data_IF_250148123887
#
_entry.id   IF_250148123887
#
_cell.length_a   1.000
_cell.length_b   1.000
_cell.length_c   1.000
_cell.angle_alpha   90.00
_cell.angle_beta   90.00
_cell.angle_gamma   90.00
#
_symmetry.space_group_name_H-M   'P 1'
#
loop_
_entity.id
_entity.type
_entity.pdbx_description
1 polymer ?
#
# COMPACT_ATOMS: atom_id res chain seq x y z
N UNK A 1 25.42 -20.47 -1.01
CA UNK A 1 26.07 -19.06 -0.59
C UNK A 1 25.84 -18.59 -2.11
N UNK A 2 25.70 -19.06 -3.03
CA UNK A 2 25.77 -18.90 -4.64
C UNK A 2 24.36 -18.18 -5.04
N UNK A 3 23.17 -19.01 -4.68
CA UNK A 3 22.19 -18.90 -4.81
C UNK A 3 21.05 -17.62 -4.31
N UNK A 4 21.63 -16.64 -3.12
CA UNK A 4 21.20 -15.89 -3.18
C UNK A 4 21.15 -14.74 -3.51
N UNK A 5 22.55 -14.51 -4.51
CA UNK A 5 23.02 -13.28 -4.82
C UNK A 5 22.25 -13.83 -6.81
N UNK A 6 21.88 -15.18 -6.85
CA UNK A 6 21.59 -15.26 -8.48
C UNK A 6 20.04 -15.13 -7.93
N UNK A 7 19.20 -15.29 -7.00
CA UNK A 7 18.06 -14.64 -6.49
C UNK A 7 17.84 -13.27 -6.91
N UNK A 8 18.63 -12.71 -5.74
CA UNK A 8 18.17 -11.07 -5.85
C UNK A 8 18.39 -10.14 -7.12
N UNK A 9 19.72 -11.28 -8.26
CA UNK A 9 19.78 -10.26 -9.23
C UNK A 9 18.96 -10.52 -10.29
N UNK A 10 18.29 -12.14 -10.39
CA UNK A 10 16.77 -12.59 -10.98
C UNK A 10 15.84 -11.42 -10.50
N UNK A 11 15.77 -11.31 -9.52
CA UNK A 11 14.34 -10.45 -8.84
C UNK A 11 14.39 -9.04 -9.22
N UNK A 12 15.70 -9.05 -9.21
CA UNK A 12 16.07 -7.29 -9.72
C UNK A 12 15.73 -7.09 -11.40
N UNK A 13 16.31 -7.83 -11.99
CA UNK A 13 16.05 -8.08 -13.14
C UNK A 13 15.24 -7.79 -13.82
N UNK A 14 14.07 -8.91 -13.29
CA UNK A 14 12.90 -8.86 -13.37
C UNK A 14 11.87 -7.78 -12.96
N UNK A 15 11.82 -6.88 -11.69
CA UNK A 15 11.00 -5.85 -11.39
C UNK A 15 11.30 -4.90 -12.30
N UNK A 16 12.72 -4.79 -12.83
CA UNK A 16 13.16 -3.74 -13.40
C UNK A 16 12.82 -3.77 -14.93
N UNK A 17 12.70 -5.03 -15.40
CA UNK A 17 12.43 -4.91 -16.57
C UNK A 17 11.07 -4.92 -16.97
N UNK A 18 10.22 -5.29 -16.14
CA UNK A 18 8.65 -5.03 -16.10
C UNK A 18 8.40 -3.62 -15.66
N UNK A 19 9.13 -3.03 -15.27
CA UNK A 19 8.76 -1.35 -14.62
C UNK A 19 8.82 -0.59 -15.68
N UNK A 20 10.74 -0.88 -16.53
CA UNK A 20 11.46 -0.14 -17.75
C UNK A 20 10.33 -0.39 -18.59
N UNK A 21 9.94 -1.56 -19.39
CA UNK A 21 9.22 -1.94 -20.46
C UNK A 21 8.08 -0.88 -20.60
N UNK A 22 7.24 -0.67 -19.64
CA UNK A 22 5.53 0.26 -19.74
C UNK A 22 6.22 1.23 -19.89
N UNK A 23 7.00 2.30 -19.43
CA UNK A 23 8.04 3.57 -19.28
C UNK A 23 8.55 3.71 -20.69
N UNK A 24 9.16 2.42 -20.92
CA UNK A 24 10.17 2.65 -22.55
C UNK A 24 8.93 2.99 -23.54
N UNK A 25 8.01 1.64 -23.77
CA UNK A 25 7.06 1.74 -25.03
C UNK A 25 6.26 3.21 -24.94
N UNK A 26 5.90 3.32 -23.15
CA UNK A 26 4.91 4.80 -23.16
C UNK A 26 5.34 5.85 -23.46
N UNK A 27 6.34 5.78 -24.21
CA UNK A 27 7.43 7.58 -24.26
C UNK A 27 7.27 7.82 -25.71
N UNK A 28 6.75 6.91 -26.76
CA UNK A 28 5.91 7.74 -27.78
C UNK A 28 4.60 8.68 -27.91
N UNK A 29 5.17 9.86 -28.07
CA UNK A 29 3.86 10.72 -27.35
C UNK A 29 2.29 10.06 -28.01
N UNK A 30 1.14 9.76 -26.99
CA UNK A 30 0.09 9.40 -27.76
C UNK A 30 -0.58 10.16 -27.71
N UNK A 31 -0.96 11.39 -29.20
CA UNK A 31 -1.83 11.76 -29.70
C UNK A 31 -3.12 11.82 -28.95
N UNK A 32 -3.57 10.95 -28.38
CA UNK A 32 -5.13 10.75 -27.73
C UNK A 32 -5.16 10.59 -26.60
N UNK A 33 -5.68 11.52 -25.55
CA UNK A 33 -6.02 11.47 -24.46
C UNK A 33 -6.75 10.51 -23.90
N UNK A 34 -7.24 9.59 -23.92
CA UNK A 34 -8.48 8.79 -24.11
C UNK A 34 -7.54 7.07 -23.36
N UNK A 35 -6.30 6.77 -24.34
CA UNK A 35 -5.24 5.94 -23.77
C UNK A 35 -4.51 6.21 -22.38
N UNK A 36 -4.16 7.63 -22.53
CA UNK A 36 -3.38 8.25 -21.35
C UNK A 36 -4.21 8.12 -19.98
N UNK A 37 -5.32 8.73 -20.38
CA UNK A 37 -6.28 8.88 -18.95
C UNK A 37 -6.44 7.01 -18.64
N UNK A 38 -6.55 6.41 -19.25
CA UNK A 38 -7.23 4.96 -18.99
C UNK A 38 -6.15 4.32 -18.67
N UNK A 39 -4.48 4.37 -18.54
CA UNK A 39 -3.42 4.06 -17.95
C UNK A 39 -2.59 4.62 -16.80
N UNK A 40 -3.83 6.01 -16.90
CA UNK A 40 -3.00 6.92 -15.38
C UNK A 40 -3.75 6.24 -14.29
N UNK A 41 -4.84 5.88 -14.49
CA UNK A 41 -6.06 5.74 -13.65
C UNK A 41 -5.92 3.99 -13.09
N UNK A 42 -5.38 3.35 -14.28
CA UNK A 42 -5.19 1.90 -13.46
C UNK A 42 -4.35 1.33 -12.85
N UNK A 43 -3.01 1.67 -12.44
CA UNK A 43 -2.53 1.70 -11.36
C UNK A 43 -2.55 2.36 -10.24
N UNK A 44 -3.16 2.98 -9.94
CA UNK A 44 -3.69 3.93 -8.45
C UNK A 44 -5.22 3.01 -8.45
N UNK A 45 -6.16 2.75 -9.12
CA UNK A 45 -6.97 1.88 -9.16
C UNK A 45 -6.55 0.22 -8.27
N UNK A 46 -5.62 -0.30 -8.96
CA UNK A 46 -5.02 -1.39 -8.30
C UNK A 46 -4.47 -1.29 -7.25
N UNK A 47 -3.35 -0.10 -7.01
CA UNK A 47 -3.25 0.42 -5.87
C UNK A 47 -4.14 -0.04 -4.89
N UNK A 48 -5.31 0.80 -4.59
CA UNK A 48 -6.12 1.28 -3.95
C UNK A 48 -6.99 -0.32 -4.05
N UNK A 49 -7.15 -1.07 -4.70
CA UNK A 49 -7.44 -2.59 -4.51
C UNK A 49 -6.77 -3.49 -3.50
N UNK A 50 -5.62 -3.05 -4.33
CA UNK A 50 -4.65 -3.75 -2.87
C UNK A 50 -4.76 -3.39 -1.19
N UNK A 51 -4.70 -2.01 -1.21
CA UNK A 51 -4.74 -1.65 0.46
C UNK A 51 -5.97 -1.86 0.92
N UNK A 52 -6.93 -1.26 0.17
CA UNK A 52 -8.38 -1.62 1.01
C UNK A 52 -8.54 -2.95 1.63
N UNK A 53 -7.81 -3.71 1.19
CA UNK A 53 -8.49 -5.32 1.78
C UNK A 53 -7.58 -5.39 2.89
N UNK A 54 -6.12 -5.02 2.98
CA UNK A 54 -5.35 -4.98 3.83
C UNK A 54 -5.52 -4.40 4.51
N UNK A 55 -6.13 -3.23 4.46
CA UNK A 55 -6.01 -2.58 5.80
C UNK A 55 -7.15 -3.09 6.78
N UNK A 56 -8.05 -3.88 6.15
CA UNK A 56 -9.19 -4.32 6.78
C UNK A 56 -8.78 -5.88 7.20
N UNK A 57 -7.90 -7.05 6.58
CA UNK A 57 -7.34 -7.74 7.25
C UNK A 57 -6.48 -8.22 8.07
N UNK A 58 -5.97 -7.16 8.36
CA UNK A 58 -4.46 -6.84 9.09
C UNK A 58 -4.38 -6.56 10.10
N UNK A 59 -5.46 -6.52 10.74
CA UNK A 59 -5.98 -5.76 11.66
C UNK A 59 -6.95 -6.79 12.37
N UNK A 60 -7.15 -7.56 13.95
CA UNK A 60 -8.01 -8.71 14.09
C UNK A 60 -9.16 -7.99 14.82
N UNK A 61 -9.22 -6.62 14.74
CA UNK A 61 -10.79 -6.37 14.69
C UNK A 61 -11.17 -5.02 14.21
N UNK A 62 -12.57 -5.01 14.09
CA UNK A 62 -12.82 -4.06 12.83
C UNK A 62 -12.78 -2.60 13.73
N UNK A 63 -13.09 -2.59 14.76
CA UNK A 63 -12.75 -1.10 15.35
C UNK A 63 -11.26 -0.90 15.39
N UNK A 64 -10.46 -1.15 15.54
CA UNK A 64 -9.03 -0.78 14.88
C UNK A 64 -8.69 -0.52 13.34
N UNK A 65 -9.17 -1.46 12.66
CA UNK A 65 -9.20 -1.52 11.36
C UNK A 65 -10.05 0.21 10.98
N UNK A 66 -11.12 0.37 11.25
CA UNK A 66 -12.20 1.80 11.18
C UNK A 66 -10.93 2.98 11.84
N UNK A 67 -10.59 2.88 12.70
CA UNK A 67 -9.62 3.90 13.35
C UNK A 67 -8.22 3.97 12.85
N UNK A 68 -7.96 3.34 12.52
CA UNK A 68 -6.53 3.26 11.58
C UNK A 68 -6.59 3.62 9.90
N UNK A 69 -7.54 3.60 9.28
CA UNK A 69 -8.17 3.67 7.87
C UNK A 69 -8.54 5.25 7.92
N UNK A 70 -9.45 5.39 9.10
CA UNK A 70 -9.81 7.20 9.61
C UNK A 70 -8.52 8.24 9.61
N UNK A 71 -7.31 8.03 10.39
CA UNK A 71 -6.50 8.26 10.94
C UNK A 71 -5.82 8.58 9.82
N UNK A 72 -5.35 7.49 8.67
CA UNK A 72 -4.85 7.42 7.37
C UNK A 72 -5.50 8.47 6.71
N UNK A 73 -6.50 8.74 6.61
CA UNK A 73 -7.20 9.36 5.97
C UNK A 73 -7.21 11.23 6.20
N UNK A 74 -7.09 11.07 7.08
CA UNK A 74 -7.65 12.49 7.89
C UNK A 74 -5.90 13.22 7.43
N UNK A 75 -4.69 12.23 8.08
CA UNK A 75 -3.41 12.60 7.64
C UNK A 75 -2.86 13.19 6.02
N UNK A 76 -3.50 11.86 5.55
CA UNK A 76 -3.11 12.19 4.24
C UNK A 76 -3.22 13.67 3.37
N UNK A 77 -4.93 13.63 4.23
CA UNK A 77 -5.84 14.86 3.01
C UNK A 77 -4.78 16.34 3.80
N UNK A 78 -3.89 16.29 4.74
CA UNK A 78 -2.73 17.30 5.38
C UNK A 78 -1.73 17.49 4.35
N UNK A 79 -1.36 16.91 3.34
CA UNK A 79 -0.73 16.87 2.19
C UNK A 79 1.11 16.37 2.88
N UNK A 80 0.68 15.32 4.18
CA UNK A 80 2.05 14.95 4.64
C UNK A 80 2.97 14.11 4.15
N UNK A 81 4.41 13.80 4.28
CA UNK A 81 4.92 12.38 3.60
C UNK A 81 4.25 11.27 3.55
N UNK A 82 4.18 10.51 2.40
CA UNK A 82 3.94 9.20 2.59
C UNK A 82 4.39 8.83 3.70
N UNK A 83 5.66 8.54 3.65
CA UNK A 83 6.43 7.75 5.23
C UNK A 83 5.72 8.14 6.64
N UNK A 84 5.42 9.89 6.69
CA UNK A 84 4.78 10.31 8.02
C UNK A 84 3.20 9.30 7.88
N UNK A 85 2.61 9.17 7.49
CA UNK A 85 1.28 9.12 7.59
C UNK A 85 1.79 6.77 7.43
N UNK A 86 2.62 6.69 7.02
CA UNK A 86 2.69 5.47 7.79
C UNK A 86 3.28 5.16 8.97
N UNK A 87 3.81 5.74 8.76
CA UNK A 87 4.31 5.76 10.62
C UNK A 87 3.41 5.87 11.81
N UNK A 88 2.74 7.11 11.48
CA UNK A 88 1.54 7.66 12.22
C UNK A 88 0.22 6.69 12.31
N UNK A 89 -0.19 6.29 11.52
CA UNK A 89 -1.14 5.05 11.06
C UNK A 89 -0.57 3.89 11.95
N UNK A 90 0.51 3.26 11.89
CA UNK A 90 1.49 2.23 12.68
C UNK A 90 1.34 2.69 14.24
N UNK A 91 1.73 3.57 14.08
CA UNK A 91 1.59 3.98 15.88
C UNK A 91 0.46 4.11 16.34
N UNK A 92 -0.62 4.56 15.97
CA UNK A 92 -1.93 4.51 16.08
C UNK A 92 -2.80 3.37 16.22
N UNK A 93 -2.12 2.36 15.25
CA UNK A 93 -2.61 0.84 15.59
C UNK A 93 -2.65 -0.08 16.67
N UNK A 94 -0.91 0.27 16.91
CA UNK A 94 -0.28 -0.04 18.06
C UNK A 94 -0.75 0.75 19.33
N UNK A 95 -1.08 1.95 19.45
CA UNK A 95 -1.66 2.67 20.60
C UNK A 95 -3.03 1.77 20.75
N UNK A 96 -4.23 2.23 19.49
CA UNK A 96 -5.18 1.51 20.11
C UNK A 96 -5.10 -0.12 20.14
N UNK A 97 -4.25 -1.21 19.69
CA UNK A 97 -4.27 -2.39 20.04
C UNK A 97 -3.65 -2.72 21.58
N UNK A 98 -2.98 -1.63 21.83
CA UNK A 98 -2.21 -1.41 23.30
C UNK A 98 -2.80 -1.13 24.23
N UNK A 99 -4.19 -0.12 23.95
CA UNK A 99 -5.17 0.33 24.59
C UNK A 99 -6.44 -0.69 24.91
N UNK A 100 -6.35 -1.53 24.00
CA UNK A 100 -7.40 -2.40 23.62
C UNK A 100 -7.45 -3.89 24.46
N UNK A 101 -6.02 -4.37 24.22
CA UNK A 101 -5.17 -5.76 24.91
C UNK A 101 -5.67 -5.43 26.69
N UNK A 102 -6.05 -4.20 27.27
CA UNK A 102 -6.62 -4.40 28.86
C UNK A 102 -8.44 -5.20 28.63
N UNK A 103 -8.98 -5.30 27.03
CA UNK A 103 -10.57 -5.81 27.84
C UNK A 103 -10.60 -7.14 26.87
N UNK A 104 -10.32 -7.52 25.61
CA UNK A 104 -11.08 -8.33 25.13
C UNK A 104 -10.20 -9.53 24.15
N UNK A 105 -9.46 -10.21 25.15
CA UNK A 105 -8.32 -11.47 24.98
C UNK A 105 -9.68 -12.78 24.55
N UNK A 106 -10.75 -12.20 25.09
CA UNK A 106 -11.55 -13.78 24.97
C UNK A 106 -12.63 -13.65 23.37
N UNK A 107 -12.60 -12.85 22.83
CA UNK A 107 -13.59 -13.10 21.68
C UNK A 107 -13.09 -13.46 20.46
N UNK A 108 -12.16 -13.67 19.92
CA UNK A 108 -11.31 -14.83 18.88
C UNK A 108 -10.98 -15.95 19.33
N UNK A 109 -11.58 -16.91 20.06
CA UNK A 109 -11.62 -18.48 19.28
C UNK A 109 -12.48 -18.42 18.54
#
# INVERSE_FOLDING_TARGET
MSYLALAILVAFLATYFLRAVPLLLLRREIRSTWVNSFLYYVPWAVLTAMIVPAAFLSTGTLISALAGVGVALVLAWRGRSLFVVALATAATVWLVEASLTAVPVLAYC
#
